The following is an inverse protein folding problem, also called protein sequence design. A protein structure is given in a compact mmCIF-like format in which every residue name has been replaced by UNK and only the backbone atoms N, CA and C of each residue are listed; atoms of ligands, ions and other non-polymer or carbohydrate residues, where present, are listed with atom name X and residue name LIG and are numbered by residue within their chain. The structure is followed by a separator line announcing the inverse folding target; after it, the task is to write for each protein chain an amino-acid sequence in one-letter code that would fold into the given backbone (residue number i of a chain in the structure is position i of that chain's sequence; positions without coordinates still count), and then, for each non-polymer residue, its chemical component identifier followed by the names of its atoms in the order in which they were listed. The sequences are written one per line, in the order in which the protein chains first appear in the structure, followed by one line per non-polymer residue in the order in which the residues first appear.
data_IF_020123412271
#
_entry.id   IF_020123412271
#
_cell.length_a   1.000
_cell.length_b   1.000
_cell.length_c   1.000
_cell.angle_alpha   90.00
_cell.angle_beta   90.00
_cell.angle_gamma   90.00
#
_symmetry.space_group_name_H-M   'P 1'
#
loop_
_entity.id
_entity.type
_entity.pdbx_description
1 polymer ?
#
# COMPACT_ATOMS: atom_id res chain seq x y z
N UNK A 1 43.57 -27.51 29.13
CA UNK A 1 42.82 -27.57 27.99
C UNK A 1 40.98 -27.11 28.40
N UNK A 2 40.70 -28.04 29.66
CA UNK A 2 39.33 -27.58 29.94
C UNK A 2 38.73 -26.40 30.62
N UNK A 3 39.72 -25.25 30.51
CA UNK A 3 39.47 -24.27 30.97
C UNK A 3 39.44 -22.94 29.55
N UNK A 4 40.32 -23.23 28.83
CA UNK A 4 40.22 -22.94 27.85
C UNK A 4 38.91 -23.03 26.54
N UNK A 5 38.32 -24.51 26.50
CA UNK A 5 37.36 -24.88 26.40
C UNK A 5 36.28 -23.77 26.37
N UNK A 6 35.82 -23.98 28.58
CA UNK A 6 34.91 -23.16 28.85
C UNK A 6 34.75 -21.80 28.69
N UNK A 7 35.79 -20.76 28.24
CA UNK A 7 36.07 -19.52 27.49
C UNK A 7 35.80 -19.21 26.39
N UNK A 8 36.05 -20.52 25.36
CA UNK A 8 35.91 -20.28 23.84
C UNK A 8 34.08 -20.28 24.13
N UNK A 9 33.97 -21.10 24.63
CA UNK A 9 32.08 -21.56 24.76
C UNK A 9 31.27 -20.58 24.75
N UNK A 10 32.09 -19.79 26.20
CA UNK A 10 31.23 -18.43 26.45
C UNK A 10 31.36 -17.38 26.04
N UNK A 11 32.18 -17.26 24.87
CA UNK A 11 32.24 -16.30 24.15
C UNK A 11 31.49 -16.58 22.39
N UNK A 12 31.44 -17.50 22.21
CA UNK A 12 30.48 -18.07 21.18
C UNK A 12 29.04 -17.99 21.57
N UNK A 13 28.69 -18.45 22.56
CA UNK A 13 26.90 -17.96 23.27
C UNK A 13 27.01 -16.67 23.21
N UNK A 14 28.05 -15.90 23.64
CA UNK A 14 27.52 -14.42 23.77
C UNK A 14 27.78 -13.57 22.50
N UNK A 15 28.37 -14.01 21.42
CA UNK A 15 27.58 -13.38 19.96
C UNK A 15 26.58 -13.84 19.46
N UNK A 16 26.22 -15.15 19.76
CA UNK A 16 24.97 -15.71 18.87
C UNK A 16 23.20 -15.00 19.65
N UNK A 17 23.70 -14.03 21.16
CA UNK A 17 22.45 -13.36 21.81
C UNK A 17 22.13 -11.85 21.68
N UNK A 18 23.50 -11.56 21.09
CA UNK A 18 23.46 -9.81 19.95
C UNK A 18 22.65 -10.00 18.72
N UNK A 19 22.53 -10.99 18.08
CA UNK A 19 21.99 -11.06 16.54
C UNK A 19 20.91 -11.14 16.56
N UNK A 20 20.46 -11.48 17.90
CA UNK A 20 18.62 -11.82 17.68
C UNK A 20 17.91 -10.38 18.08
N UNK A 21 18.27 -9.59 18.68
CA UNK A 21 18.03 -8.24 19.42
C UNK A 21 17.83 -7.67 17.81
N UNK A 22 18.79 -7.34 17.15
CA UNK A 22 18.91 -6.43 16.15
C UNK A 22 17.99 -7.10 15.07
N UNK A 23 17.52 -8.21 14.93
CA UNK A 23 16.89 -8.70 13.74
C UNK A 23 14.95 -8.06 14.06
N UNK A 24 15.18 -7.98 15.38
CA UNK A 24 13.68 -7.70 15.56
C UNK A 24 13.75 -6.52 15.84
N UNK A 25 14.28 -5.39 15.60
CA UNK A 25 14.12 -4.04 16.21
C UNK A 25 13.95 -3.33 14.44
N UNK A 26 14.50 -3.98 13.56
CA UNK A 26 13.95 -3.56 12.16
C UNK A 26 12.55 -3.43 11.85
N UNK A 27 12.17 -5.13 11.84
CA UNK A 27 10.86 -5.34 11.96
C UNK A 27 9.69 -3.99 12.01
N UNK A 28 9.48 -3.31 13.58
CA UNK A 28 9.09 -2.53 13.29
C UNK A 28 9.27 -0.83 13.01
N UNK A 29 10.30 -0.68 12.62
CA UNK A 29 11.19 0.73 12.04
C UNK A 29 10.02 1.67 11.36
N UNK A 30 8.96 1.04 9.98
CA UNK A 30 7.99 1.88 9.66
C UNK A 30 6.83 1.40 10.18
N UNK A 31 5.93 2.57 10.47
CA UNK A 31 4.32 2.52 10.49
C UNK A 31 3.93 3.18 9.66
N UNK A 32 3.07 1.68 8.49
CA UNK A 32 2.13 2.30 7.89
C UNK A 32 1.16 2.36 8.18
N UNK A 33 0.27 3.31 8.01
CA UNK A 33 -1.49 3.40 8.56
C UNK A 33 -2.46 4.24 7.62
N UNK A 34 -3.22 3.53 6.90
CA UNK A 34 -4.81 4.01 6.42
C UNK A 34 -6.00 4.82 6.85
N UNK A 35 -5.86 5.65 6.54
CA UNK A 35 -7.34 6.27 7.39
C UNK A 35 -8.30 6.41 6.33
N UNK A 36 -9.33 6.12 6.90
CA UNK A 36 -10.67 6.60 5.80
C UNK A 36 -11.87 7.15 6.68
N UNK A 37 -12.10 8.39 6.56
CA UNK A 37 -13.28 8.80 6.65
C UNK A 37 -14.89 7.86 5.94
N UNK A 38 -15.60 7.44 6.69
CA UNK A 38 -17.15 6.91 6.38
C UNK A 38 -18.26 6.95 6.87
N UNK A 39 -18.93 7.62 6.92
CA UNK A 39 -20.38 7.28 7.68
C UNK A 39 -20.35 8.24 9.07
N UNK A 40 -19.04 9.50 9.17
CA UNK A 40 -19.13 10.12 10.32
C UNK A 40 -18.12 9.40 11.11
N UNK A 41 -17.14 7.90 10.87
CA UNK A 41 -16.51 7.54 11.55
C UNK A 41 -15.55 7.38 11.10
N UNK A 42 -14.14 7.38 11.38
CA UNK A 42 -12.43 7.53 10.93
C UNK A 42 -12.47 6.30 11.13
N UNK A 43 -11.99 5.18 10.37
CA UNK A 43 -11.86 4.12 10.23
C UNK A 43 -10.27 4.00 9.65
N UNK A 44 -9.20 3.26 10.88
CA UNK A 44 -7.80 3.29 11.02
C UNK A 44 -7.59 1.47 10.87
N UNK A 45 -6.21 1.40 9.77
CA UNK A 45 -5.58 0.05 9.29
C UNK A 45 -4.76 0.34 9.39
N UNK A 46 -3.63 -0.89 10.04
CA UNK A 46 -2.49 -0.82 9.89
C UNK A 46 -2.10 -1.56 8.34
N UNK A 47 -1.22 -1.41 8.01
CA UNK A 47 -0.36 -1.21 6.55
C UNK A 47 0.73 -2.00 7.24
N UNK A 48 0.88 -3.33 6.24
CA UNK A 48 2.32 -4.09 6.04
C UNK A 48 3.21 -3.21 4.95
N UNK A 49 2.23 -2.86 3.40
CA UNK A 49 3.04 -2.03 2.48
C UNK A 49 1.79 -1.45 1.52
N UNK A 50 2.47 -0.31 1.10
CA UNK A 50 1.74 0.33 0.21
C UNK A 50 2.86 0.17 -0.95
N UNK A 51 2.26 0.62 -2.39
CA UNK A 51 2.63 0.82 -3.72
C UNK A 51 1.51 2.15 -4.12
N UNK A 52 2.61 3.03 -4.85
CA UNK A 52 1.45 3.81 -6.11
C UNK A 52 1.69 3.75 -7.43
N UNK A 53 0.89 3.08 -8.08
CA UNK A 53 1.15 3.33 -9.23
C UNK A 53 0.50 4.94 -10.21
N UNK A 54 0.95 4.85 -11.19
CA UNK A 54 0.04 5.89 -12.33
C UNK A 54 0.75 6.07 -13.79
N UNK A 55 -0.37 5.18 -14.36
CA UNK A 55 -0.22 5.40 -15.66
C UNK A 55 -0.85 6.85 -16.61
N UNK A 56 0.08 7.47 -17.81
CA UNK A 56 -0.48 8.17 -18.15
C UNK A 56 -0.80 8.06 -19.82
N UNK A 57 -1.45 8.21 -20.17
CA UNK A 57 -1.90 8.10 -21.44
C UNK A 57 -1.66 9.77 -22.11
N UNK A 58 -0.73 9.57 -23.41
CA UNK A 58 -0.15 10.64 -23.56
C UNK A 58 -1.10 10.70 -25.26
N UNK A 59 -1.58 12.05 -25.89
CA UNK A 59 -2.46 11.65 -27.06
C UNK A 59 -1.06 11.47 -27.88
N UNK A 60 -0.92 10.17 -28.56
CA UNK A 60 -0.52 10.33 -29.69
C UNK A 60 -1.04 10.87 -30.71
N UNK A 61 -0.20 12.20 -31.40
CA UNK A 61 -1.15 12.88 -32.34
C UNK A 61 -1.69 12.22 -33.45
N UNK A 62 -3.00 12.22 -33.60
CA UNK A 62 -3.85 11.96 -34.43
C UNK A 62 -3.16 11.27 -35.83
N UNK A 63 -3.37 9.85 -35.79
CA UNK A 63 -3.22 9.33 -37.22
C UNK A 63 -3.58 10.42 -38.60
N UNK A 64 -2.22 10.87 -39.26
CA UNK A 64 -2.44 11.23 -40.60
C UNK A 64 -3.89 10.78 -41.02
N UNK A 65 -4.32 12.01 -41.56
CA UNK A 65 -5.67 11.67 -42.44
C UNK A 65 -5.72 10.62 -43.47
N UNK A 66 -6.37 9.06 -42.62
CA UNK A 66 -6.90 8.24 -43.61
C UNK A 66 -8.19 9.06 -44.34
N UNK A 67 -7.70 8.54 -45.55
CA UNK A 67 -9.14 9.19 -46.28
C UNK A 67 -10.95 8.85 -45.81
N UNK A 68 -12.02 9.65 -46.12
CA UNK A 68 -12.77 9.89 -45.92
C UNK A 68 -13.58 8.92 -46.35
N UNK A 69 -14.09 8.06 -45.85
CA UNK A 69 -15.12 6.79 -45.56
C UNK A 69 -16.28 6.37 -44.57
N UNK A 70 -17.54 6.51 -44.72
CA UNK A 70 -18.81 7.26 -43.98
C UNK A 70 -19.29 6.42 -43.59
N UNK A 71 -18.34 5.56 -42.47
CA UNK A 71 -18.65 4.66 -41.39
C UNK A 71 -18.11 5.59 -40.02
N UNK A 72 -19.25 5.77 -39.35
CA UNK A 72 -19.23 6.11 -38.12
C UNK A 72 -17.47 5.58 -37.45
N UNK A 73 -17.23 6.70 -37.77
CA UNK A 73 -15.72 6.71 -36.77
C UNK A 73 -15.89 6.91 -34.96
N UNK A 74 -16.01 5.47 -34.62
CA UNK A 74 -16.08 5.18 -33.25
C UNK A 74 -14.41 5.98 -32.93
N UNK A 75 -14.44 7.10 -32.43
CA UNK A 75 -13.28 8.00 -32.40
C UNK A 75 -12.80 6.77 -31.01
N UNK A 76 -11.20 6.31 -31.12
CA UNK A 76 -10.42 5.21 -30.29
C UNK A 76 -10.94 5.90 -28.89
N UNK A 77 -11.75 5.22 -27.65
CA UNK A 77 -11.51 5.73 -26.63
C UNK A 77 -9.90 5.98 -25.84
N UNK A 78 -10.04 7.17 -26.12
CA UNK A 78 -8.90 7.55 -25.41
C UNK A 78 -9.07 7.21 -23.76
N UNK A 79 -8.25 6.21 -23.14
CA UNK A 79 -8.11 5.91 -22.02
C UNK A 79 -7.63 6.83 -20.88
N UNK A 80 -8.48 7.72 -19.90
CA UNK A 80 -7.76 8.51 -19.18
C UNK A 80 -6.76 7.65 -18.15
N UNK A 81 -5.47 8.48 -18.12
CA UNK A 81 -4.34 7.61 -17.18
C UNK A 81 -4.94 7.82 -15.59
N UNK A 82 -5.19 6.48 -15.55
CA UNK A 82 -5.64 5.98 -13.80
C UNK A 82 -4.31 6.18 -12.80
N UNK A 83 -4.63 6.84 -11.77
CA UNK A 83 -4.28 6.41 -10.61
C UNK A 83 -4.18 5.43 -9.47
N UNK A 84 -3.88 4.04 -9.25
CA UNK A 84 -4.27 3.38 -8.21
C UNK A 84 -3.03 3.01 -6.84
N UNK A 85 -3.69 2.46 -5.81
CA UNK A 85 -2.91 2.12 -4.65
C UNK A 85 -3.27 0.83 -4.59
N UNK A 86 -2.21 0.33 -4.53
CA UNK A 86 -1.86 -1.09 -3.73
C UNK A 86 -1.44 -1.47 -2.59
N UNK A 87 -2.00 -2.19 -1.57
CA UNK A 87 -1.43 -2.40 0.03
C UNK A 87 -1.98 -3.82 0.70
N UNK A 88 -0.87 -3.92 1.14
CA UNK A 88 -1.37 -5.26 1.96
C UNK A 88 -1.49 -4.05 3.22
N UNK A 89 -2.39 -4.99 3.97
CA UNK A 89 -3.13 -4.95 5.74
C UNK A 89 -2.78 -5.93 6.72
N UNK A 90 -2.29 -5.46 7.54
CA UNK A 90 -1.88 -6.14 8.80
C UNK A 90 -3.59 -7.25 8.92
N UNK A 91 -4.41 -6.20 9.43
CA UNK A 91 -5.87 -6.82 9.63
C UNK A 91 -6.75 -5.91 8.89
N UNK A 92 -7.86 -6.43 8.52
CA UNK A 92 -9.30 -5.58 8.18
C UNK A 92 -10.26 -5.80 9.16
N UNK A 93 -10.78 -4.39 9.76
CA UNK A 93 -11.59 -4.30 10.61
C UNK A 93 -13.38 -4.60 9.86
N UNK A 94 -14.67 -5.01 10.42
CA UNK A 94 -15.82 -5.26 9.95
C UNK A 94 -16.15 -3.70 9.29
N UNK A 95 -15.75 -2.44 9.87
CA UNK A 95 -15.93 -1.23 9.00
C UNK A 95 -15.52 -0.38 8.34
N UNK A 96 -14.49 -1.09 7.76
CA UNK A 96 -13.05 -1.43 6.57
C UNK A 96 -13.80 -1.90 5.43
N UNK A 97 -14.37 -3.34 6.00
CA UNK A 97 -15.09 -4.53 4.97
C UNK A 97 -16.67 -3.79 4.84
N UNK A 98 -17.54 -2.84 5.51
CA UNK A 98 -18.46 -2.06 4.86
C UNK A 98 -18.59 -1.13 4.34
N UNK A 99 -17.10 -0.52 3.89
CA UNK A 99 -16.79 0.27 2.60
C UNK A 99 -16.64 -0.14 1.58
N UNK A 100 -15.84 -1.25 1.97
CA UNK A 100 -15.63 -2.08 0.87
C UNK A 100 -16.81 -2.79 -0.28
N UNK A 101 -17.68 -3.56 0.35
CA UNK A 101 -19.17 -3.78 0.51
C UNK A 101 -20.12 -3.43 -0.64
N UNK A 102 -19.58 -2.34 -0.77
CA UNK A 102 -20.59 -1.58 -1.81
C UNK A 102 -19.91 -0.96 -3.09
N UNK A 103 -20.80 -1.45 -4.32
CA UNK A 103 -19.74 -1.74 -5.51
C UNK A 103 -19.34 0.11 -6.04
N UNK A 104 -20.23 0.95 -5.57
CA UNK A 104 -20.37 2.19 -5.85
C UNK A 104 -19.79 3.34 -5.28
N UNK A 105 -19.39 2.61 -3.93
CA UNK A 105 -18.73 3.26 -2.99
C UNK A 105 -17.74 4.33 -3.33
N UNK A 106 -17.71 5.24 -3.18
CA UNK A 106 -16.32 6.52 -2.96
C UNK A 106 -16.33 6.55 -1.94
N UNK A 107 -14.57 6.83 -1.78
CA UNK A 107 -14.29 7.56 -0.36
C UNK A 107 -12.88 8.07 -0.47
N UNK A 108 -12.58 9.19 0.58
CA UNK A 108 -11.36 9.67 0.34
C UNK A 108 -10.67 9.07 1.55
N UNK A 109 -9.21 9.21 1.49
CA UNK A 109 -8.20 8.90 2.83
C UNK A 109 -7.10 9.38 2.16
N UNK A 110 -6.26 8.98 3.88
CA UNK A 110 -4.99 8.99 3.86
C UNK A 110 -4.29 8.10 4.04
N UNK A 111 -2.61 8.03 4.03
CA UNK A 111 -1.79 7.01 4.45
C UNK A 111 -0.70 7.92 5.04
N UNK A 112 -0.23 7.52 6.26
CA UNK A 112 0.58 8.20 6.78
C UNK A 112 1.81 6.86 7.21
N UNK A 113 2.87 7.11 6.38
CA UNK A 113 4.72 6.47 6.50
C UNK A 113 5.46 7.60 8.16
N UNK A 114 5.51 6.79 8.90
CA UNK A 114 6.37 7.25 9.90
C UNK A 114 7.60 6.57 10.08
N UNK A 115 8.54 7.05 10.12
CA UNK A 115 9.81 6.04 10.52
C UNK A 115 9.69 6.45 12.07
N UNK A 116 9.31 5.20 12.58
CA UNK A 116 9.85 5.37 14.27
C UNK A 116 10.93 5.65 15.07
N UNK A 117 11.78 5.93 14.32
CA UNK A 117 13.60 6.49 15.03
C UNK A 117 13.40 8.06 14.50
N UNK A 118 12.52 8.57 14.22
CA UNK A 118 12.37 9.82 12.99
C UNK A 118 13.52 10.06 12.00
N UNK A 119 14.00 9.17 11.75
CA UNK A 119 15.55 9.59 10.91
C UNK A 119 15.15 10.35 9.67
N UNK A 120 13.56 9.58 8.92
CA UNK A 120 12.91 9.79 7.85
C UNK A 120 12.00 10.87 8.37
N UNK A 121 11.55 11.85 7.66
CA UNK A 121 9.98 12.86 7.85
C UNK A 121 9.16 11.94 6.87
N UNK A 122 8.04 11.87 7.76
CA UNK A 122 6.62 11.75 7.74
C UNK A 122 6.40 11.49 6.23
N UNK A 123 5.83 10.70 5.45
CA UNK A 123 5.29 10.45 4.60
C UNK A 123 3.79 10.98 4.63
N UNK A 124 2.96 11.53 3.65
CA UNK A 124 1.57 11.52 3.74
C UNK A 124 1.51 11.17 2.19
N UNK A 125 0.24 10.64 1.54
CA UNK A 125 -0.65 10.81 0.63
C UNK A 125 -1.65 10.48 1.16
N UNK A 126 -2.33 11.34 0.17
CA UNK A 126 -3.95 11.44 -0.21
C UNK A 126 -4.29 11.36 -1.23
N UNK A 127 -5.69 10.51 -1.28
CA UNK A 127 -6.15 10.69 -2.17
C UNK A 127 -7.58 10.82 -2.05
N UNK A 128 -8.50 10.91 -3.21
CA UNK A 128 -9.73 11.47 -3.25
C UNK A 128 -10.59 10.37 -4.39
N UNK A 129 -11.47 10.49 -4.38
CA UNK A 129 -12.99 10.13 -4.98
C UNK A 129 -12.59 8.43 -4.89
N UNK A 130 -11.84 7.49 -4.47
CA UNK A 130 -11.35 6.38 -4.41
C UNK A 130 -12.57 5.33 -4.89
N UNK A 131 -12.18 4.36 -4.77
CA UNK A 131 -13.46 3.03 -5.35
C UNK A 131 -12.66 1.79 -4.85
N UNK A 132 -12.72 0.70 -4.45
CA UNK A 132 -12.47 -0.24 -4.59
C UNK A 132 -12.18 -1.21 -6.01
N UNK A 133 -10.93 -1.28 -6.21
CA UNK A 133 -10.51 -2.06 -7.42
C UNK A 133 -10.76 -3.48 -7.50
N UNK A 134 -9.77 -4.06 -6.58
CA UNK A 134 -9.86 -5.14 -6.24
C UNK A 134 -9.13 -5.70 -4.45
N UNK A 135 -9.89 -6.85 -4.08
CA UNK A 135 -9.80 -7.03 -2.84
C UNK A 135 -9.23 -8.69 -3.16
N UNK A 136 -8.48 -9.17 -2.28
CA UNK A 136 -7.95 -10.76 -1.76
C UNK A 136 -7.64 -10.46 -0.82
N UNK A 137 -7.86 -11.93 0.38
CA UNK A 137 -7.85 -12.43 1.27
C UNK A 137 -6.90 -13.82 1.38
N UNK A 138 -6.17 -13.71 1.82
CA UNK A 138 -5.81 -14.99 2.41
C UNK A 138 -6.07 -15.63 3.44
N UNK A 139 -6.16 -16.78 3.92
CA UNK A 139 -6.03 -17.11 5.21
C UNK A 139 -4.96 -18.65 5.07
N UNK A 140 -3.85 -18.73 6.12
CA UNK A 140 -3.34 -20.23 6.25
C UNK A 140 -3.38 -20.72 7.84
N UNK A 141 -3.29 -21.51 8.02
CA UNK A 141 -3.04 -22.29 9.46
C UNK A 141 -1.58 -21.94 10.09
N UNK A 142 -0.70 -21.94 8.89
CA UNK A 142 1.20 -22.01 8.81
C UNK A 142 0.86 -20.45 8.50
N UNK A 143 0.82 -19.46 9.54
CA UNK A 143 1.69 -17.96 9.94
C UNK A 143 2.37 -17.82 10.57
N UNK A 144 3.51 -17.07 10.20
CA UNK A 144 5.17 -16.79 10.95
C UNK A 144 4.75 -16.28 12.09
N UNK A 145 3.66 -15.17 12.33
CA UNK A 145 3.45 -13.81 12.52
C UNK A 145 2.09 -13.81 13.31
N UNK A 146 1.91 -14.92 13.84
CA UNK A 146 0.22 -15.08 14.41
C UNK A 146 -1.09 -13.97 13.61
N UNK A 147 -0.45 -13.70 12.28
CA UNK A 147 -1.28 -13.27 12.09
C UNK A 147 -2.29 -13.99 11.07
N UNK A 148 -3.60 -13.62 10.90
CA UNK A 148 -4.60 -14.47 10.08
C UNK A 148 -4.37 -14.21 8.09
N UNK A 149 -3.26 -14.45 7.65
CA UNK A 149 -2.42 -13.93 6.50
C UNK A 149 -2.60 -12.60 5.88
N UNK A 150 -2.43 -12.56 4.78
CA UNK A 150 -2.49 -10.98 3.98
C UNK A 150 -3.67 -10.93 3.25
N UNK A 151 -3.90 -9.66 3.88
CA UNK A 151 -5.07 -9.34 2.56
C UNK A 151 -4.62 -7.98 1.53
N UNK A 152 -4.44 -8.48 0.65
CA UNK A 152 -4.07 -7.67 -0.35
C UNK A 152 -5.36 -6.47 -1.26
N UNK A 153 -5.30 -5.05 -0.93
CA UNK A 153 -6.10 -4.24 -1.15
C UNK A 153 -5.77 -3.49 -2.85
N UNK A 154 -6.35 -3.36 -3.62
CA UNK A 154 -6.09 -2.28 -4.60
C UNK A 154 -7.11 -1.42 -4.30
N UNK A 155 -6.47 -0.16 -4.47
CA UNK A 155 -7.52 1.15 -5.28
C UNK A 155 -7.82 1.72 -6.49
N UNK A 156 -8.31 2.56 -7.12
CA UNK A 156 -8.02 3.57 -8.20
C UNK A 156 -8.93 4.80 -7.50
N UNK A 157 -8.39 5.93 -7.89
CA UNK A 157 -8.11 7.07 -6.87
C UNK A 157 -8.63 8.20 -8.16
N UNK A 158 -9.14 9.22 -8.22
CA UNK A 158 -9.49 10.60 -8.93
C UNK A 158 -7.90 11.15 -8.63
N UNK A 159 -7.72 11.67 -7.54
CA UNK A 159 -6.49 12.65 -7.55
C UNK A 159 -5.79 12.07 -6.52
N UNK A 160 -4.43 12.22 -6.43
CA UNK A 160 -3.55 11.87 -5.31
C UNK A 160 -2.87 12.97 -5.20
N UNK A 161 -2.45 13.05 -3.85
CA UNK A 161 -1.00 13.79 -3.24
C UNK A 161 -0.07 13.46 -2.43
N UNK A 162 1.10 13.67 -3.05
CA UNK A 162 2.05 13.45 -1.96
C UNK A 162 3.04 14.05 -1.23
N UNK A 163 3.09 14.12 0.17
CA UNK A 163 3.01 15.64 0.45
C UNK A 163 2.49 16.69 0.16
N UNK A 164 2.03 16.79 -0.19
CA UNK A 164 0.55 18.03 -0.53
C UNK A 164 1.12 18.36 -1.70
N UNK A 165 2.19 17.57 -2.63
CA UNK A 165 1.91 17.58 -4.14
C UNK A 165 1.00 17.11 -4.80
N UNK A 166 0.08 17.94 -5.35
CA UNK A 166 -0.90 17.31 -5.93
C UNK A 166 -0.40 16.58 -7.41
N UNK A 167 -0.75 15.61 -7.62
CA UNK A 167 -0.04 14.69 -9.00
C UNK A 167 -1.64 14.48 -10.07
N UNK A 168 -0.84 15.38 -10.91
CA UNK A 168 -2.03 15.19 -12.09
C UNK A 168 -2.16 13.89 -13.11
N UNK A 169 -3.25 13.28 -13.67
CA UNK A 169 -3.70 12.28 -14.21
C UNK A 169 -4.05 12.80 -15.91
#
# INVERSE_FOLDING_TARGET
MKKSLALALALILSVSLFNKIYAQSDENRTKLQLTINSGGKTIVTDLNSVSTSLSRSYDEAPVANAVSDTAKNKSAAIYPGGCYLTMDAKKISDDLLKVFSKKQTRFDGTITIVDTYGKNPTRTIKFTNASLYSFGDQFSTNSYNEAYGATSIAIMCKEISINGVVIEQ
#
